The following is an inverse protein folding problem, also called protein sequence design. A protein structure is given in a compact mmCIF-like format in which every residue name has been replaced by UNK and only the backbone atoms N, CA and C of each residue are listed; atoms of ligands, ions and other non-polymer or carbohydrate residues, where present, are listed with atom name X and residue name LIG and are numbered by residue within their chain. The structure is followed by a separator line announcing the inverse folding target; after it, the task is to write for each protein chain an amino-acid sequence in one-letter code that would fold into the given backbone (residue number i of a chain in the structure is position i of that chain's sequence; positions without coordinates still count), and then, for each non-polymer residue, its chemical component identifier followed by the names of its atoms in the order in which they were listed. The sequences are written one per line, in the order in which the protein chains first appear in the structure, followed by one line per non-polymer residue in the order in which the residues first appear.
data_IF_231801556036
#
_entry.id   IF_231801556036
#
_cell.length_a   1.000
_cell.length_b   1.000
_cell.length_c   1.000
_cell.angle_alpha   90.00
_cell.angle_beta   90.00
_cell.angle_gamma   90.00
#
_symmetry.space_group_name_H-M   'P 1'
#
loop_
_entity.id
_entity.type
_entity.pdbx_description
1 polymer ?
#
# COMPACT_ATOMS: atom_id res chain seq x y z
N UNK A 1 -51.21 39.46 -28.17
CA UNK A 1 -51.28 40.66 -27.73
C UNK A 1 -51.28 40.76 -26.43
N UNK A 2 -49.79 41.71 -25.57
CA UNK A 2 -49.78 41.69 -24.56
C UNK A 2 -50.76 43.26 -24.08
N UNK A 3 -50.55 43.94 -23.11
CA UNK A 3 -49.26 44.40 -22.77
C UNK A 3 -49.10 44.03 -20.47
N UNK A 4 -47.35 44.61 -20.79
CA UNK A 4 -46.94 45.17 -19.48
C UNK A 4 -47.48 46.14 -18.58
N UNK A 5 -46.83 45.88 -17.57
CA UNK A 5 -46.45 47.28 -16.70
C UNK A 5 -46.36 46.93 -15.00
N UNK A 6 -45.50 46.87 -13.99
CA UNK A 6 -44.74 47.54 -13.77
C UNK A 6 -44.00 47.04 -12.08
N UNK A 7 -42.40 46.76 -12.33
CA UNK A 7 -41.90 47.16 -11.29
C UNK A 7 -41.76 46.86 -9.94
N UNK A 8 -41.19 46.04 -9.07
CA UNK A 8 -40.34 46.99 -8.23
C UNK A 8 -39.35 45.72 -7.40
N UNK A 9 -37.87 46.25 -7.51
CA UNK A 9 -37.12 45.29 -6.68
C UNK A 9 -36.01 46.31 -6.04
N UNK A 10 -36.11 45.94 -4.34
CA UNK A 10 -35.08 45.32 -3.62
C UNK A 10 -34.82 44.93 -2.29
N UNK A 11 -34.20 43.80 -1.76
CA UNK A 11 -33.53 44.23 -1.46
C UNK A 11 -32.73 42.72 -0.47
N UNK A 12 -31.88 42.14 -1.06
CA UNK A 12 -31.15 41.03 -0.32
C UNK A 12 -30.85 40.88 1.28
N UNK A 13 -30.48 39.97 1.56
CA UNK A 13 -29.06 39.55 2.04
C UNK A 13 -29.00 38.19 2.20
N UNK A 14 -27.63 38.13 1.65
CA UNK A 14 -26.47 36.49 2.44
C UNK A 14 -26.75 35.55 1.66
N UNK A 15 -25.86 35.62 0.66
CA UNK A 15 -25.19 34.04 0.44
C UNK A 15 -24.73 33.38 1.93
N UNK A 16 -25.48 32.42 2.07
CA UNK A 16 -24.51 31.41 3.13
C UNK A 16 -24.14 30.67 1.94
N UNK A 17 -22.14 31.19 1.66
CA UNK A 17 -21.16 30.57 0.89
C UNK A 17 -20.74 29.60 1.46
N UNK A 18 -21.05 27.94 1.48
CA UNK A 18 -20.51 27.01 1.13
C UNK A 18 -19.26 27.18 2.19
N UNK A 19 -18.83 26.96 3.53
CA UNK A 19 -17.54 26.97 4.43
C UNK A 19 -17.27 25.20 4.21
N UNK A 20 -17.43 25.42 3.23
CA UNK A 20 -16.94 23.31 3.18
C UNK A 20 -15.05 23.15 2.35
N UNK A 21 -14.23 23.04 2.54
CA UNK A 21 -12.88 22.48 1.94
C UNK A 21 -12.33 23.70 0.80
N UNK A 22 -12.07 24.68 1.20
CA UNK A 22 -11.09 25.13 0.62
C UNK A 22 -9.56 25.15 1.25
N UNK A 23 -9.63 23.55 0.88
CA UNK A 23 -7.77 23.27 1.23
C UNK A 23 -7.24 23.57 -0.37
N UNK A 24 -6.37 25.22 0.19
CA UNK A 24 -5.76 25.53 -1.19
C UNK A 24 -4.24 24.57 -0.82
N UNK A 25 -3.52 24.67 -1.74
CA UNK A 25 -2.29 23.87 -1.09
C UNK A 25 -1.65 25.03 -0.89
N UNK A 26 -0.60 25.50 -0.45
CA UNK A 26 0.48 25.94 0.36
C UNK A 26 1.69 25.94 0.27
N UNK A 27 2.54 25.98 -0.39
CA UNK A 27 3.31 25.77 -0.76
C UNK A 27 4.88 26.71 0.03
N UNK A 28 5.27 25.99 1.54
CA UNK A 28 6.35 27.24 2.24
C UNK A 28 7.61 26.60 1.80
N UNK A 29 7.94 28.01 1.10
CA UNK A 29 8.85 27.98 0.84
C UNK A 29 10.31 28.41 2.21
N UNK A 30 10.80 27.61 2.33
CA UNK A 30 11.96 28.18 3.64
C UNK A 30 13.00 29.28 2.86
N UNK A 31 12.40 30.32 2.99
CA UNK A 31 13.81 31.38 2.46
C UNK A 31 15.10 31.29 3.35
N UNK A 32 16.07 30.25 3.01
CA UNK A 32 17.76 30.49 3.41
C UNK A 32 17.78 31.90 3.22
N UNK A 33 18.06 32.73 4.57
CA UNK A 33 18.73 34.20 4.51
C UNK A 33 20.09 34.05 4.27
N UNK A 34 20.93 34.18 3.07
CA UNK A 34 21.81 34.83 2.41
C UNK A 34 22.11 35.75 3.83
N UNK A 35 23.30 35.38 4.31
CA UNK A 35 23.76 35.95 5.04
C UNK A 35 25.07 36.97 4.52
N UNK A 36 24.43 37.86 4.59
CA UNK A 36 25.66 39.22 4.25
C UNK A 36 26.69 39.52 4.88
N UNK A 37 27.68 38.74 5.15
CA UNK A 37 28.53 39.40 5.51
C UNK A 37 28.71 41.15 5.13
N UNK A 38 28.56 41.75 6.01
CA UNK A 38 29.06 43.66 6.16
C UNK A 38 30.18 43.44 7.01
N UNK A 39 31.09 44.08 5.83
CA UNK A 39 32.90 44.25 6.28
C UNK A 39 32.54 45.60 7.33
N UNK A 40 32.90 46.17 8.41
CA UNK A 40 33.54 46.93 8.30
C UNK A 40 32.82 47.59 9.83
N UNK A 41 33.54 47.35 11.24
CA UNK A 41 33.78 48.50 12.25
C UNK A 41 32.99 49.14 13.44
N UNK A 42 32.43 48.51 14.58
CA UNK A 42 33.28 48.77 15.53
C UNK A 42 34.01 48.18 16.71
N UNK A 43 34.63 49.27 17.41
CA UNK A 43 35.35 48.23 18.65
C UNK A 43 34.94 48.10 19.88
N UNK A 44 35.04 47.14 20.30
CA UNK A 44 35.51 46.99 21.97
C UNK A 44 36.20 46.32 22.69
N UNK A 45 37.17 47.19 22.83
CA UNK A 45 38.31 46.14 23.69
C UNK A 45 38.05 45.33 24.97
N UNK A 46 38.05 43.93 25.12
CA UNK A 46 38.69 43.44 26.19
C UNK A 46 40.24 42.59 26.15
N UNK A 47 41.04 42.67 27.28
CA UNK A 47 42.64 42.65 27.03
C UNK A 47 42.91 40.96 27.58
N UNK A 48 43.43 40.60 27.07
CA UNK A 48 44.39 39.22 27.37
C UNK A 48 44.01 38.38 28.13
N UNK A 49 45.32 37.01 27.97
CA UNK A 49 46.87 36.76 27.19
C UNK A 49 47.04 35.69 26.40
N UNK A 50 47.44 36.67 25.26
CA UNK A 50 48.17 35.60 24.18
C UNK A 50 49.14 33.92 24.80
N UNK A 51 48.77 33.25 24.56
CA UNK A 51 50.29 32.31 24.51
C UNK A 51 50.64 32.30 22.62
N UNK A 52 51.92 32.23 22.63
CA UNK A 52 52.63 33.00 20.93
C UNK A 52 53.05 31.42 20.28
N UNK A 53 52.52 30.69 19.66
CA UNK A 53 52.21 29.91 17.94
C UNK A 53 54.06 29.31 17.98
N UNK A 54 53.51 28.08 17.11
CA UNK A 54 53.95 28.41 15.98
C UNK A 54 52.97 27.81 14.98
N UNK A 55 52.48 28.61 13.99
CA UNK A 55 52.06 28.22 12.06
C UNK A 55 53.09 26.97 12.04
N UNK A 56 52.91 26.12 11.00
CA UNK A 56 51.53 25.87 9.72
C UNK A 56 52.18 24.76 9.45
N UNK A 57 51.29 23.80 8.64
CA UNK A 57 51.34 23.21 7.65
C UNK A 57 50.40 21.75 7.30
N UNK A 58 49.52 22.18 6.32
CA UNK A 58 48.54 21.11 5.61
C UNK A 58 48.44 19.80 6.01
N UNK A 59 46.82 20.31 6.91
CA UNK A 59 45.76 19.32 7.05
C UNK A 59 45.11 19.82 5.81
N UNK A 60 45.24 19.18 4.53
CA UNK A 60 44.41 18.21 3.64
C UNK A 60 42.95 18.25 4.84
N UNK A 61 41.93 18.81 4.53
CA UNK A 61 40.78 18.65 4.76
C UNK A 61 39.85 17.23 3.74
N UNK A 62 40.14 16.23 4.21
CA UNK A 62 40.18 15.10 3.43
C UNK A 62 38.74 15.11 2.65
N UNK A 63 38.16 14.99 1.96
CA UNK A 63 36.74 14.47 1.50
C UNK A 63 36.21 13.28 2.22
N UNK A 64 37.00 12.63 2.72
CA UNK A 64 36.19 11.08 2.70
C UNK A 64 35.81 11.52 4.01
N UNK A 65 35.81 12.31 4.93
CA UNK A 65 34.60 12.44 6.14
C UNK A 65 33.23 12.73 5.82
N UNK A 66 33.09 13.79 4.90
CA UNK A 66 31.67 14.18 4.91
C UNK A 66 31.22 13.08 3.73
N UNK A 67 31.46 12.05 3.19
CA UNK A 67 30.85 10.60 2.26
C UNK A 67 30.29 9.62 3.43
N UNK A 68 31.52 9.50 3.82
CA UNK A 68 30.91 8.90 5.45
C UNK A 68 29.91 9.39 6.53
N UNK A 69 29.99 10.42 6.77
CA UNK A 69 29.19 11.10 7.24
C UNK A 69 27.62 11.03 6.75
N UNK A 70 27.43 11.01 5.77
CA UNK A 70 26.22 10.43 4.72
C UNK A 70 26.01 9.54 4.66
N UNK A 71 26.35 8.42 4.67
CA UNK A 71 26.34 6.70 4.44
C UNK A 71 25.77 7.05 5.75
N UNK A 72 26.20 7.36 7.35
CA UNK A 72 25.87 6.97 8.62
C UNK A 72 24.25 7.71 8.80
N UNK A 73 24.18 9.00 7.96
CA UNK A 73 22.91 9.50 8.12
C UNK A 73 22.52 8.56 7.37
N UNK A 74 22.31 8.44 6.27
CA UNK A 74 21.42 7.42 5.38
C UNK A 74 21.00 5.76 5.85
N UNK A 75 22.11 5.38 6.49
CA UNK A 75 21.63 4.50 7.50
C UNK A 75 20.77 4.50 8.85
N UNK A 76 21.10 5.42 9.62
CA UNK A 76 19.95 6.12 10.65
C UNK A 76 18.54 6.29 9.91
N UNK A 77 18.92 6.70 8.72
CA UNK A 77 17.69 7.11 8.28
C UNK A 77 16.56 5.99 8.35
N UNK A 78 17.25 4.54 7.21
CA UNK A 78 16.80 4.02 7.02
C UNK A 78 16.61 2.90 8.12
N UNK A 79 17.27 2.89 9.11
CA UNK A 79 16.91 2.11 10.21
C UNK A 79 15.73 2.46 11.42
N UNK A 80 15.36 3.79 11.07
CA UNK A 80 14.56 4.73 11.60
C UNK A 80 13.61 4.51 10.84
N UNK A 81 13.14 4.61 9.61
CA UNK A 81 12.25 4.33 8.59
C UNK A 81 11.79 3.09 8.15
N UNK A 82 12.69 2.07 8.89
CA UNK A 82 12.30 0.67 8.33
C UNK A 82 11.61 -0.16 9.96
N UNK A 83 11.80 1.04 10.92
CA UNK A 83 11.28 0.72 12.21
C UNK A 83 10.01 1.02 12.20
N UNK A 84 9.40 2.28 11.59
CA UNK A 84 8.30 2.93 11.35
C UNK A 84 7.53 2.32 10.24
N UNK A 85 8.22 1.86 9.24
CA UNK A 85 7.42 0.80 8.53
C UNK A 85 6.68 -0.25 9.15
N UNK A 86 7.60 -1.19 9.39
CA UNK A 86 7.26 -2.53 10.18
C UNK A 86 6.39 -2.09 11.16
N UNK A 87 6.36 -1.11 12.19
CA UNK A 87 5.66 -0.83 13.29
C UNK A 87 3.87 -0.65 12.44
N UNK A 88 4.26 -0.08 11.70
CA UNK A 88 2.69 0.62 11.13
C UNK A 88 2.02 -0.52 10.22
N UNK A 89 2.76 -1.87 9.53
CA UNK A 89 2.40 -2.65 9.06
C UNK A 89 1.86 -3.57 10.03
N UNK A 90 2.33 -3.87 11.16
CA UNK A 90 2.16 -4.45 12.53
C UNK A 90 0.66 -4.36 13.04
N UNK A 91 0.84 -2.97 13.09
CA UNK A 91 -0.22 -2.75 13.70
C UNK A 91 -1.85 -2.47 12.90
N UNK A 92 -1.32 -2.58 11.79
CA UNK A 92 -2.24 -2.52 10.28
C UNK A 92 -3.04 -4.14 10.34
N UNK A 93 -2.14 -4.76 10.24
CA UNK A 93 -2.17 -6.69 10.45
C UNK A 93 -3.08 -7.05 11.73
N UNK A 94 -2.55 -6.56 12.76
CA UNK A 94 -3.38 -7.18 14.12
C UNK A 94 -4.68 -6.46 13.89
N UNK A 95 -4.88 -5.03 13.90
CA UNK A 95 -6.64 -4.47 13.64
C UNK A 95 -7.23 -5.65 12.71
N UNK A 96 -6.86 -5.65 11.61
CA UNK A 96 -7.51 -6.48 10.11
C UNK A 96 -7.75 -8.06 10.97
N UNK A 97 -6.45 -8.26 11.65
CA UNK A 97 -6.62 -9.94 12.21
C UNK A 97 -7.86 -11.10 12.43
N UNK A 98 -8.82 -10.70 13.07
CA UNK A 98 -9.75 -10.47 13.42
C UNK A 98 -11.04 -10.87 12.45
N UNK A 99 -11.16 -10.22 11.31
CA UNK A 99 -11.57 -10.43 10.09
C UNK A 99 -11.22 -11.41 9.14
N UNK A 100 -9.38 -11.37 9.12
CA UNK A 100 -8.76 -12.49 8.20
C UNK A 100 -9.22 -13.80 8.90
N UNK A 101 -9.59 -13.93 9.97
CA UNK A 101 -9.79 -15.34 10.91
C UNK A 101 -11.03 -15.46 10.21
N UNK A 102 -12.01 -14.70 10.41
CA UNK A 102 -13.42 -14.94 10.07
C UNK A 102 -13.60 -15.51 8.43
N UNK A 103 -12.66 -14.71 7.64
CA UNK A 103 -12.71 -14.91 6.55
C UNK A 103 -12.13 -16.36 6.00
N UNK A 104 -11.09 -16.70 6.41
CA UNK A 104 -10.83 -17.75 6.78
C UNK A 104 -11.17 -19.12 7.04
N UNK A 105 -12.16 -18.94 8.33
CA UNK A 105 -13.15 -19.86 8.50
C UNK A 105 -14.71 -20.05 7.71
N UNK A 106 -14.74 -19.12 7.49
CA UNK A 106 -16.11 -18.89 6.24
C UNK A 106 -15.44 -19.73 4.97
N UNK A 107 -14.00 -19.20 4.56
CA UNK A 107 -13.66 -20.30 2.93
C UNK A 107 -13.37 -21.49 3.90
N UNK A 108 -12.73 -22.41 5.14
CA UNK A 108 -13.03 -23.62 5.27
C UNK A 108 -14.28 -23.98 5.24
N UNK A 109 -15.33 -23.50 5.66
CA UNK A 109 -16.35 -23.79 6.14
C UNK A 109 -17.48 -23.85 4.39
N UNK A 110 -17.03 -23.26 3.71
CA UNK A 110 -17.57 -23.22 2.36
C UNK A 110 -17.13 -24.41 1.59
N UNK A 111 -15.71 -24.64 1.98
CA UNK A 111 -15.31 -25.86 1.44
C UNK A 111 -15.69 -27.41 1.72
N UNK A 112 -15.83 -27.74 3.32
CA UNK A 112 -16.21 -28.49 3.46
C UNK A 112 -17.42 -28.59 3.28
N UNK A 113 -18.59 -27.53 2.89
CA UNK A 113 -19.85 -27.68 2.31
C UNK A 113 -20.03 -28.36 0.93
N UNK A 114 -18.92 -28.10 0.14
CA UNK A 114 -18.61 -28.24 -1.33
C UNK A 114 -18.44 -29.67 -1.27
N UNK A 115 -17.14 -29.99 -0.16
CA UNK A 115 -16.43 -32.00 -0.35
C UNK A 115 -18.10 -32.79 0.16
N UNK A 116 -18.75 -32.24 0.88
CA UNK A 116 -19.76 -32.96 1.77
C UNK A 116 -20.94 -33.51 0.54
N UNK A 117 -20.78 -32.94 -0.02
CA UNK A 117 -21.84 -33.10 -1.35
C UNK A 117 -21.42 -34.27 -2.21
N UNK A 118 -19.93 -34.50 -2.74
CA UNK A 118 -19.85 -36.18 -2.85
C UNK A 118 -18.42 -36.65 -3.18
N UNK A 119 -18.10 -37.91 -2.59
CA UNK A 119 -16.88 -38.46 -2.15
C UNK A 119 -16.95 -39.19 -3.83
N UNK A 120 -15.48 -38.78 -4.11
CA UNK A 120 -15.75 -39.06 -5.93
C UNK A 120 -14.82 -40.20 -5.56
N UNK A 121 -15.50 -41.58 -5.35
CA UNK A 121 -14.72 -43.19 -5.65
C UNK A 121 -13.48 -43.28 -6.41
N UNK A 122 -12.36 -43.77 -5.66
CA UNK A 122 -11.07 -43.83 -6.45
C UNK A 122 -10.89 -43.95 -8.05
N UNK A 123 -11.59 -45.04 -8.30
CA UNK A 123 -11.98 -45.50 -9.48
C UNK A 123 -12.02 -44.12 -10.89
N UNK A 124 -12.49 -42.96 -10.38
CA UNK A 124 -12.80 -41.71 -11.37
C UNK A 124 -11.65 -40.88 -11.13
N UNK A 125 -11.04 -40.68 -10.15
CA UNK A 125 -9.72 -39.91 -10.06
C UNK A 125 -8.67 -39.97 -11.13
N UNK A 126 -8.49 -41.72 -11.86
CA UNK A 126 -7.72 -42.21 -12.54
C UNK A 126 -7.99 -42.11 -13.60
N UNK A 127 -8.75 -41.34 -14.57
CA UNK A 127 -9.57 -40.99 -15.41
C UNK A 127 -8.67 -40.26 -16.36
N UNK A 128 -8.17 -40.56 -17.64
CA UNK A 128 -7.44 -38.97 -18.87
C UNK A 128 -7.96 -38.24 -18.81
N UNK A 129 -9.50 -38.31 -18.72
CA UNK A 129 -10.21 -36.92 -18.31
C UNK A 129 -11.88 -36.93 -17.33
N UNK A 130 -11.83 -36.34 -16.09
CA UNK A 130 -13.04 -36.55 -15.73
C UNK A 130 -14.14 -36.10 -16.44
N UNK A 131 -14.88 -36.87 -16.72
CA UNK A 131 -16.67 -36.69 -17.25
C UNK A 131 -17.02 -35.79 -16.36
N UNK A 132 -17.24 -34.71 -16.78
CA UNK A 132 -18.20 -33.60 -15.50
C UNK A 132 -19.56 -34.25 -15.94
N UNK A 133 -19.94 -35.41 -15.04
CA UNK A 133 -21.50 -35.77 -14.81
C UNK A 133 -21.94 -35.89 -13.65
N UNK A 134 -21.00 -35.57 -12.57
CA UNK A 134 -21.43 -34.76 -11.25
C UNK A 134 -20.26 -33.57 -10.57
N UNK A 135 -20.51 -32.52 -10.99
CA UNK A 135 -19.69 -31.35 -10.48
C UNK A 135 -20.40 -31.60 -9.14
N UNK A 136 -19.47 -31.64 -8.08
CA UNK A 136 -19.09 -31.87 -6.59
C UNK A 136 -20.05 -30.25 -5.68
N UNK A 137 -19.93 -29.20 -6.82
CA UNK A 137 -20.95 -28.44 -6.15
C UNK A 137 -21.54 -27.79 -7.60
N UNK A 138 -22.99 -27.55 -7.48
CA UNK A 138 -23.52 -26.59 -8.67
C UNK A 138 -23.49 -25.01 -7.54
N UNK A 139 -23.10 -25.13 -6.66
CA UNK A 139 -22.81 -23.51 -6.19
C UNK A 139 -21.63 -23.25 -6.01
N UNK A 140 -21.17 -21.96 -6.68
CA UNK A 140 -20.03 -21.34 -6.09
C UNK A 140 -20.62 -20.09 -5.25
N UNK A 141 -19.44 -20.42 -3.83
CA UNK A 141 -19.47 -19.64 -2.50
C UNK A 141 -18.06 -17.86 -3.17
N UNK A 142 -19.61 -17.05 -3.16
CA UNK A 142 -18.68 -15.61 -3.18
C UNK A 142 -19.37 -14.94 -1.53
N UNK A 143 -17.91 -14.42 -1.27
CA UNK A 143 -17.65 -13.42 -0.11
C UNK A 143 -17.90 -11.58 -0.52
N UNK A 144 -18.78 -10.94 -0.37
CA UNK A 144 -18.59 -9.34 -0.26
C UNK A 144 -17.51 -8.84 0.99
N UNK A 145 -16.77 -8.14 0.84
CA UNK A 145 -16.02 -7.71 1.48
C UNK A 145 -16.06 -6.18 1.03
N UNK A 146 -16.76 -5.60 2.85
CA UNK A 146 -16.78 -3.94 2.52
C UNK A 146 -15.86 -3.18 3.32
N UNK A 147 -15.30 -2.50 2.32
CA UNK A 147 -14.05 -1.80 3.28
C UNK A 147 -13.94 -0.14 2.95
N UNK A 148 -13.75 0.39 4.01
CA UNK A 148 -13.88 1.51 4.81
C UNK A 148 -12.75 2.72 4.12
N UNK A 149 -12.07 2.14 4.08
CA UNK A 149 -10.65 3.05 3.36
C UNK A 149 -10.74 4.09 2.34
N UNK A 150 -10.23 5.30 2.31
CA UNK A 150 -10.37 6.19 1.46
C UNK A 150 -9.86 6.15 0.07
N UNK A 151 -8.41 5.52 0.00
CA UNK A 151 -7.47 4.85 -0.87
C UNK A 151 -7.54 3.81 -1.38
N UNK A 152 -7.68 3.42 -2.64
CA UNK A 152 -7.63 1.90 -3.28
C UNK A 152 -6.13 1.35 -2.78
N UNK A 153 -5.30 2.26 -2.68
CA UNK A 153 -4.04 1.38 -2.58
C UNK A 153 -4.06 1.02 -0.88
N UNK A 154 -4.71 1.56 -0.07
CA UNK A 154 -5.24 0.56 1.16
C UNK A 154 -5.61 -0.34 1.49
N UNK A 155 -6.74 -0.58 0.10
CA UNK A 155 -7.56 -1.44 -0.12
C UNK A 155 -6.84 -3.11 -0.75
N UNK A 156 -5.66 -2.55 -1.67
CA UNK A 156 -5.03 -3.26 -2.11
C UNK A 156 -3.88 -4.26 -1.27
N UNK A 157 -3.17 -3.15 -0.44
CA UNK A 157 -2.33 -3.54 1.27
C UNK A 157 -2.99 -4.59 1.99
N UNK A 158 -4.49 -4.27 2.23
CA UNK A 158 -5.52 -4.96 2.78
C UNK A 158 -5.42 -6.50 2.28
N UNK A 159 -6.00 -6.61 0.94
CA UNK A 159 -6.38 -7.46 0.04
C UNK A 159 -5.01 -9.00 -0.02
N UNK A 160 -3.76 -8.34 -0.28
CA UNK A 160 -2.49 -8.54 -0.39
C UNK A 160 -2.17 -9.24 0.98
N UNK A 161 -2.09 -8.72 2.23
CA UNK A 161 -2.50 -9.44 3.62
C UNK A 161 -2.94 -10.40 4.06
N UNK A 162 -4.81 -9.93 3.23
CA UNK A 162 -5.24 -11.48 3.39
C UNK A 162 -4.83 -12.61 2.64
N UNK A 163 -4.36 -12.31 1.67
CA UNK A 163 -4.23 -13.16 0.51
C UNK A 163 -2.68 -14.26 1.08
N UNK A 164 -2.14 -13.29 2.13
CA UNK A 164 -0.84 -13.92 2.31
C UNK A 164 -1.49 -14.56 3.59
N UNK A 165 -2.13 -14.10 4.14
CA UNK A 165 -2.44 -15.28 5.73
C UNK A 165 -3.52 -16.14 5.00
N UNK A 166 -4.58 -16.00 4.07
CA UNK A 166 -5.17 -17.12 3.56
C UNK A 166 -4.30 -18.16 3.00
N UNK A 167 -3.05 -18.23 2.36
CA UNK A 167 -1.92 -18.86 2.05
C UNK A 167 -1.12 -19.49 2.98
N UNK A 168 -1.10 -18.86 3.98
CA UNK A 168 -0.01 -19.37 5.46
C UNK A 168 -1.19 -20.49 6.36
N UNK A 169 -2.56 -20.83 5.67
CA UNK A 169 -3.31 -21.41 6.41
C UNK A 169 -3.68 -22.51 5.29
N UNK A 170 -2.96 -22.85 4.36
CA UNK A 170 -3.26 -23.79 3.69
C UNK A 170 -4.11 -23.72 2.32
N UNK A 171 -4.50 -22.24 2.12
CA UNK A 171 -5.13 -22.34 1.38
C UNK A 171 -4.64 -21.35 -0.26
N UNK A 172 -5.18 -22.17 -1.58
CA UNK A 172 -4.63 -21.39 -2.85
C UNK A 172 -5.11 -20.32 -3.22
N UNK A 173 -4.66 -19.01 -3.10
CA UNK A 173 -5.08 -17.73 -3.14
C UNK A 173 -4.25 -16.91 -4.65
N UNK A 174 -5.38 -16.50 -5.80
CA UNK A 174 -5.31 -15.67 -6.60
C UNK A 174 -5.85 -14.52 -6.96
N UNK A 175 -5.14 -13.74 -7.29
CA UNK A 175 -5.91 -12.28 -6.76
C UNK A 175 -5.65 -11.46 -8.64
N UNK A 176 -7.31 -11.14 -8.72
CA UNK A 176 -7.53 -10.72 -10.23
C UNK A 176 -7.81 -8.99 -9.83
N UNK A 177 -7.41 -8.18 -10.85
CA UNK A 177 -7.46 -6.67 -11.09
C UNK A 177 -8.10 -6.47 -12.20
N UNK A 178 -9.26 -5.37 -12.82
CA UNK A 178 -9.52 -4.79 -13.42
C UNK A 178 -9.10 -4.49 -14.23
N UNK A 179 -7.84 -4.27 -15.06
CA UNK A 179 -6.50 -4.86 -15.69
C UNK A 179 -6.59 -6.16 -16.14
N UNK A 180 -6.79 -7.09 -15.77
CA UNK A 180 -6.66 -8.71 -16.46
C UNK A 180 -7.83 -8.96 -16.98
N UNK A 181 -9.04 -8.10 -16.74
CA UNK A 181 -10.44 -8.30 -17.61
C UNK A 181 -10.12 -7.10 -18.77
N UNK A 182 -8.82 -6.55 -19.33
CA UNK A 182 -9.32 -5.32 -20.42
C UNK A 182 -9.60 -5.92 -21.66
N UNK A 183 -10.61 -5.20 -22.15
CA UNK A 183 -11.58 -5.48 -23.79
C UNK A 183 -10.20 -5.63 -24.61
N UNK A 184 -8.66 -5.63 -24.42
CA UNK A 184 -7.69 -5.88 -25.53
C UNK A 184 -7.43 -7.37 -25.38
N UNK A 185 -7.55 -7.77 -24.37
CA UNK A 185 -7.54 -9.63 -23.67
C UNK A 185 -8.65 -9.88 -23.82
N UNK A 186 -10.04 -9.46 -23.70
CA UNK A 186 -10.81 -10.21 -23.72
C UNK A 186 -11.12 -11.06 -22.21
N UNK A 187 -11.91 -11.74 -22.30
CA UNK A 187 -11.91 -13.21 -21.29
C UNK A 187 -10.52 -13.76 -21.33
N UNK A 188 -10.25 -14.03 -21.84
CA UNK A 188 -8.75 -14.90 -21.80
C UNK A 188 -7.79 -14.15 -21.01
N UNK A 189 -7.82 -12.56 -20.82
CA UNK A 189 -6.73 -12.30 -20.44
C UNK A 189 -7.06 -12.60 -19.06
N UNK A 190 -7.88 -12.89 -18.00
CA UNK A 190 -8.36 -13.16 -16.63
C UNK A 190 -8.19 -14.64 -16.66
N UNK A 191 -8.57 -15.17 -17.60
CA UNK A 191 -7.86 -16.93 -17.34
C UNK A 191 -6.90 -17.36 -17.68
N UNK A 192 -5.97 -16.44 -18.27
CA UNK A 192 -4.60 -16.85 -18.47
C UNK A 192 -3.52 -16.10 -16.97
N UNK A 193 -4.07 -15.63 -16.53
CA UNK A 193 -3.68 -14.93 -15.49
C UNK A 193 -3.66 -15.40 -14.45
N UNK A 194 -5.24 -16.17 -13.89
CA UNK A 194 -5.25 -17.45 -13.24
C UNK A 194 -4.55 -18.67 -13.27
N UNK A 195 -4.40 -18.99 -14.76
CA UNK A 195 -3.52 -20.43 -14.79
C UNK A 195 -1.79 -19.65 -14.56
N UNK A 196 -1.75 -18.73 -14.70
CA UNK A 196 0.17 -18.41 -14.25
C UNK A 196 -0.15 -18.57 -12.86
N UNK A 197 -0.61 -17.87 -12.21
CA UNK A 197 -0.73 -17.75 -10.74
C UNK A 197 -0.84 -19.25 -10.00
N UNK A 198 -2.06 -20.18 -10.05
CA UNK A 198 -2.18 -21.41 -9.59
C UNK A 198 -0.81 -22.08 -10.45
N UNK A 199 -0.36 -22.00 -11.47
CA UNK A 199 0.42 -22.79 -11.59
C UNK A 199 2.54 -23.00 -11.28
N UNK A 200 2.33 -21.44 -11.20
CA UNK A 200 3.38 -21.00 -10.08
C UNK A 200 3.65 -21.38 -9.36
N UNK A 201 2.13 -21.53 -8.53
CA UNK A 201 2.58 -21.91 -6.94
C UNK A 201 2.43 -23.90 -6.58
N UNK A 202 2.52 -24.16 -8.07
CA UNK A 202 2.24 -25.99 -7.63
C UNK A 202 3.71 -26.31 -7.68
N UNK A 203 4.45 -25.59 -8.34
CA UNK A 203 6.03 -26.12 -8.82
C UNK A 203 6.26 -26.57 -7.18
N UNK A 204 6.27 -25.68 -5.94
CA UNK A 204 6.39 -25.97 -4.77
C UNK A 204 5.57 -27.25 -3.78
N UNK A 205 4.57 -27.23 -4.19
CA UNK A 205 3.84 -28.80 -4.07
C UNK A 205 3.97 -30.05 -4.81
N UNK A 206 5.09 -29.93 -5.58
CA UNK A 206 4.81 -31.25 -6.41
C UNK A 206 5.90 -32.45 -5.64
N UNK A 207 5.84 -32.25 -4.49
CA UNK A 207 6.22 -32.95 -2.90
C UNK A 207 5.54 -33.78 -2.49
N UNK A 208 4.18 -33.81 -2.41
CA UNK A 208 2.81 -34.33 -1.53
C UNK A 208 2.23 -35.18 -2.85
N UNK A 209 2.74 -35.94 -3.72
CA UNK A 209 2.37 -37.50 -4.62
C UNK A 209 3.38 -38.47 -4.31
N UNK A 210 3.26 -38.93 -2.79
CA UNK A 210 3.61 -40.07 -2.80
C UNK A 210 2.31 -41.04 -1.95
N UNK A 211 2.25 -41.83 -3.25
CA UNK A 211 1.89 -43.24 -3.67
C UNK A 211 1.56 -43.84 -2.36
#
# INVERSE_FOLDING_TARGET
MGPSADEDCPLSPSLDDNVEGNFQPFFVFHRHAKTRRRIGMSQTRTSHPATATPKLEGQTAQPYHDDHLNILKIDAFNCVWSKIDTTIKDVLRNINLSIFNDVNTWVHESFKAITSCGETGFVEATRSYPVVADALSKQLFAGLLYTRNMEFVDDQLTFEELGVHLKSHGCFVASLSSMDFSAKNGIGGCLTSLLKQFSINTSDVSSLIVQ
#
